data_IF_389187571517
#
_entry.id   IF_389187571517
#
_cell.length_a   1.000
_cell.length_b   1.000
_cell.length_c   1.000
_cell.angle_alpha   90.00
_cell.angle_beta   90.00
_cell.angle_gamma   90.00
#
_symmetry.space_group_name_H-M   'P 1'
#
loop_
_entity.id
_entity.type
_entity.pdbx_description
1 polymer ?
#
# COMPACT_ATOMS: atom_id res chain seq x y z
N UNK A 1 -7.88 -12.30 -21.49
CA UNK A 1 -7.12 -11.44 -21.39
C UNK A 1 -7.65 -10.76 -22.75
N UNK A 2 -7.82 -9.46 -22.78
CA UNK A 2 -7.24 -8.41 -24.38
C UNK A 2 -6.33 -8.80 -25.60
N UNK A 3 -7.21 -8.43 -26.99
CA UNK A 3 -6.06 -8.08 -27.74
C UNK A 3 -4.93 -6.92 -27.27
N UNK A 4 -3.51 -7.42 -27.56
CA UNK A 4 -2.44 -6.54 -27.38
C UNK A 4 -1.99 -6.72 -25.49
N UNK A 5 -2.51 -7.75 -25.16
CA UNK A 5 -1.42 -8.25 -23.77
C UNK A 5 -0.44 -9.31 -23.83
N UNK A 6 0.58 -9.29 -23.52
CA UNK A 6 1.77 -9.73 -23.68
C UNK A 6 1.23 -11.09 -23.03
N UNK A 7 1.50 -12.34 -24.18
CA UNK A 7 1.50 -13.38 -24.05
C UNK A 7 2.67 -14.01 -22.64
N UNK A 8 3.22 -13.82 -22.56
CA UNK A 8 4.77 -14.46 -21.49
C UNK A 8 3.96 -13.94 -19.76
N UNK A 9 3.03 -12.72 -19.79
CA UNK A 9 2.51 -12.34 -18.51
C UNK A 9 1.27 -13.22 -18.51
N UNK A 10 0.88 -14.08 -19.44
CA UNK A 10 -0.77 -14.50 -19.13
C UNK A 10 -1.04 -15.70 -17.99
N UNK A 11 0.34 -16.02 -17.53
CA UNK A 11 0.17 -17.07 -16.32
C UNK A 11 0.02 -16.11 -14.82
N UNK A 12 0.77 -15.05 -15.19
CA UNK A 12 0.88 -13.91 -14.15
C UNK A 12 1.97 -14.39 -13.58
N UNK A 13 2.33 -13.88 -12.17
CA UNK A 13 3.66 -14.38 -11.42
C UNK A 13 3.73 -14.43 -10.13
N UNK A 14 4.05 -15.04 -8.97
CA UNK A 14 3.66 -15.25 -7.46
C UNK A 14 4.02 -13.54 -7.32
N UNK A 15 2.79 -14.12 -6.20
CA UNK A 15 2.32 -12.75 -5.73
C UNK A 15 3.42 -12.47 -4.48
N UNK A 16 4.12 -11.65 -4.08
CA UNK A 16 5.02 -11.31 -2.85
C UNK A 16 4.10 -10.50 -1.47
N UNK A 17 3.62 -9.75 -2.26
CA UNK A 17 2.91 -8.87 -1.43
C UNK A 17 1.60 -8.27 -2.13
N UNK A 18 0.55 -8.65 -0.77
CA UNK A 18 -0.94 -8.22 -1.62
C UNK A 18 -1.43 -7.14 -0.12
N UNK A 19 -1.49 -6.22 -0.89
CA UNK A 19 -1.89 -4.64 0.20
C UNK A 19 -3.64 -4.75 -0.06
N UNK A 20 -4.10 -4.78 0.81
CA UNK A 20 -5.71 -4.58 0.90
C UNK A 20 -5.93 -3.43 1.17
N UNK A 21 -7.02 -2.43 1.50
CA UNK A 21 -7.89 -0.90 1.21
C UNK A 21 -8.90 -0.94 2.51
N UNK A 22 -9.00 -0.06 2.55
CA UNK A 22 -10.17 0.36 4.44
C UNK A 22 -11.28 0.76 3.82
N UNK A 23 -12.27 0.57 4.88
CA UNK A 23 -13.77 1.54 4.50
C UNK A 23 -13.90 1.77 5.89
N UNK A 24 -14.71 2.80 6.25
CA UNK A 24 -15.22 4.20 7.24
C UNK A 24 -14.09 4.99 7.11
N UNK A 25 -12.83 5.16 7.93
CA UNK A 25 -12.16 6.21 7.22
C UNK A 25 -10.81 6.14 6.52
N UNK A 26 -10.89 6.89 5.37
CA UNK A 26 -10.00 6.04 4.36
C UNK A 26 -8.35 6.91 4.90
N UNK A 27 -7.81 6.13 4.06
CA UNK A 27 -5.73 6.65 4.55
C UNK A 27 -5.56 7.84 3.44
N UNK A 28 -5.45 8.91 4.34
CA UNK A 28 -5.54 10.18 3.65
C UNK A 28 -4.39 10.91 4.02
N UNK A 29 -3.83 11.57 3.36
CA UNK A 29 -2.69 12.94 3.89
C UNK A 29 -3.32 13.58 4.60
N UNK A 30 -2.41 14.61 5.57
CA UNK A 30 -3.85 14.94 6.98
C UNK A 30 -4.10 16.51 6.12
N UNK A 31 -3.11 17.09 5.18
CA UNK A 31 -4.40 17.91 4.37
C UNK A 31 -5.59 17.81 3.82
N UNK A 32 -5.77 16.39 3.18
CA UNK A 32 -7.07 15.62 2.82
C UNK A 32 -7.43 15.76 3.86
N UNK A 33 -7.05 14.82 4.86
CA UNK A 33 -8.25 14.68 6.21
C UNK A 33 -8.79 15.95 6.85
N UNK A 34 -8.31 17.07 6.68
CA UNK A 34 -8.67 18.51 7.42
C UNK A 34 -10.06 18.54 6.68
N UNK A 35 -9.60 18.85 5.28
CA UNK A 35 -10.65 19.34 4.47
C UNK A 35 -12.06 18.73 4.36
N UNK A 36 -11.68 17.04 4.46
CA UNK A 36 -12.62 16.36 4.67
C UNK A 36 -12.93 15.16 5.39
N UNK A 37 -13.18 16.15 6.87
CA UNK A 37 -13.10 15.42 8.50
C UNK A 37 -14.29 14.34 8.37
N UNK A 38 -15.25 14.16 7.60
CA UNK A 38 -16.72 13.82 7.74
C UNK A 38 -16.70 12.54 6.46
N UNK A 39 -15.71 12.59 5.38
CA UNK A 39 -15.95 11.68 4.35
C UNK A 39 -15.53 10.29 4.62
N UNK A 40 -16.11 9.14 4.23
CA UNK A 40 -16.13 7.89 4.79
C UNK A 40 -16.00 7.35 3.18
N UNK A 41 -15.04 6.36 3.20
CA UNK A 41 -15.37 4.76 2.27
C UNK A 41 -16.32 4.28 2.43
N UNK A 42 -17.66 4.34 1.67
CA UNK A 42 -18.75 3.11 1.89
C UNK A 42 -18.54 2.55 0.44
N UNK A 43 -17.58 2.87 -0.76
CA UNK A 43 -17.39 1.85 -1.56
C UNK A 43 -16.44 1.07 -1.72
N UNK A 44 -17.43 -0.31 -1.51
CA UNK A 44 -16.54 -1.41 -1.85
C UNK A 44 -16.65 -1.61 -3.34
N UNK A 45 -14.77 -2.04 -4.02
CA UNK A 45 -14.71 -2.02 -5.07
C UNK A 45 -14.04 -3.63 -5.07
N UNK A 46 -15.01 -4.24 -5.73
CA UNK A 46 -15.07 -6.11 -6.22
C UNK A 46 -13.55 -6.75 -6.88
N UNK A 47 -12.44 -5.86 -6.42
CA UNK A 47 -10.95 -6.00 -7.30
C UNK A 47 -10.00 -6.35 -6.48
N UNK A 48 -9.02 -7.30 -7.47
CA UNK A 48 -7.89 -7.55 -6.80
C UNK A 48 -6.76 -6.80 -8.55
N UNK A 49 -6.32 -6.02 -8.21
CA UNK A 49 -5.34 -5.66 -9.33
C UNK A 49 -4.09 -5.55 -9.39
N UNK A 50 -3.05 -6.06 -9.88
CA UNK A 50 -1.34 -6.03 -9.62
C UNK A 50 -1.36 -4.73 -10.48
N UNK A 51 -0.10 -4.38 -9.17
CA UNK A 51 0.08 -2.90 -9.46
C UNK A 51 1.42 -3.34 -10.87
N UNK A 52 1.21 -2.00 -11.47
CA UNK A 52 2.06 -2.31 -12.76
C UNK A 52 3.73 -2.36 -12.60
N UNK A 53 4.74 -3.01 -13.39
CA UNK A 53 5.60 -2.89 -13.11
C UNK A 53 6.43 -1.41 -13.73
N UNK A 54 7.14 -1.40 -12.51
CA UNK A 54 7.91 0.26 -12.52
C UNK A 54 6.78 1.05 -12.08
N UNK A 55 6.00 0.83 -11.24
CA UNK A 55 4.92 1.51 -10.76
C UNK A 55 5.16 1.47 -9.01
N UNK A 56 5.45 2.57 -8.35
CA UNK A 56 5.44 2.41 -7.24
C UNK A 56 3.61 2.86 -6.88
N UNK A 57 3.76 2.64 -5.38
CA UNK A 57 2.43 2.42 -4.49
C UNK A 57 2.22 3.40 -3.18
N UNK A 58 1.29 4.10 -2.81
CA UNK A 58 1.17 4.06 -1.47
C UNK A 58 0.81 2.94 -0.16
N UNK A 59 1.93 2.60 0.33
CA UNK A 59 1.38 1.15 0.92
C UNK A 59 0.98 1.66 2.16
N UNK A 60 -0.26 1.25 2.66
CA UNK A 60 -0.34 0.77 4.27
C UNK A 60 -0.09 -0.35 4.70
N UNK A 61 0.63 -0.17 5.68
CA UNK A 61 0.99 -1.13 7.02
C UNK A 61 0.23 -2.01 7.65
N UNK A 62 -1.31 -1.05 7.75
CA UNK A 62 -2.49 -1.90 8.82
C UNK A 62 -2.88 -3.19 8.25
N UNK A 63 -3.19 -3.00 6.69
CA UNK A 63 -3.81 -4.15 5.68
C UNK A 63 -3.21 -5.09 4.51
N UNK A 64 -2.30 -5.82 5.29
CA UNK A 64 -0.84 -6.37 4.40
C UNK A 64 -0.39 -7.68 4.66
N UNK A 65 -0.38 -8.34 3.38
CA UNK A 65 -0.20 -9.83 3.87
C UNK A 65 1.24 -9.63 2.62
N UNK A 66 1.81 -10.63 3.36
CA UNK A 66 3.22 -10.68 2.05
C UNK A 66 3.65 -12.57 2.28
N UNK A 67 4.30 -13.02 1.16
CA UNK A 67 4.66 -14.08 1.44
C UNK A 67 6.70 -14.17 2.39
N UNK A 68 6.78 -14.18 3.63
CA UNK A 68 8.00 -14.16 4.22
C UNK A 68 9.14 -14.90 3.30
N UNK A 69 8.75 -15.84 2.66
CA UNK A 69 10.18 -16.76 1.81
C UNK A 69 10.60 -15.84 0.05
N UNK A 70 9.78 -14.94 -0.10
CA UNK A 70 10.28 -14.42 -1.12
C UNK A 70 10.87 -13.08 -0.76
N UNK A 71 10.12 -12.46 0.32
CA UNK A 71 10.10 -10.32 0.35
C UNK A 71 10.56 -10.57 1.81
N UNK A 72 10.52 -11.24 2.83
CA UNK A 72 10.57 -11.48 4.64
C UNK A 72 11.69 -10.12 4.45
N UNK A 73 12.88 -10.57 4.45
CA UNK A 73 14.53 -9.71 4.20
C UNK A 73 13.95 -8.44 4.01
N UNK A 74 13.05 -8.15 3.00
CA UNK A 74 12.72 -6.45 2.38
C UNK A 74 11.60 -5.66 2.99
N UNK A 75 10.96 -6.37 3.80
CA UNK A 75 9.29 -6.16 4.45
C UNK A 75 10.03 -5.22 5.53
N UNK A 76 10.65 -4.34 4.99
CA UNK A 76 11.34 -3.56 6.75
C UNK A 76 11.13 -1.88 6.77
N UNK A 77 9.79 -1.73 7.99
CA UNK A 77 9.62 -0.40 8.28
C UNK A 77 10.64 0.42 8.66
N UNK A 78 10.80 1.67 8.17
CA UNK A 78 11.45 2.99 8.19
C UNK A 78 11.22 2.85 10.08
N UNK A 79 11.87 3.73 10.69
CA UNK A 79 11.62 3.57 12.13
C UNK A 79 11.21 5.07 12.43
N UNK A 80 9.77 4.67 13.03
CA UNK A 80 8.79 5.98 13.17
C UNK A 80 9.69 7.07 14.77
N UNK A 81 9.23 8.09 14.83
CA UNK A 81 9.82 8.60 16.27
C UNK A 81 10.30 10.19 15.55
N UNK A 82 10.65 11.04 16.66
CA UNK A 82 11.01 12.20 16.88
C UNK A 82 12.68 12.29 16.19
N UNK A 83 12.94 12.79 15.16
CA UNK A 83 14.52 12.90 15.02
C UNK A 83 14.60 11.53 13.58
N UNK A 84 13.53 10.73 13.14
CA UNK A 84 14.12 9.79 12.58
C UNK A 84 13.39 10.55 10.84
N UNK A 85 14.27 9.90 9.96
CA UNK A 85 14.32 10.53 8.63
C UNK A 85 13.02 10.39 7.84
N UNK A 86 12.59 9.34 8.02
CA UNK A 86 11.35 8.86 7.58
C UNK A 86 9.91 9.23 7.85
N UNK A 87 9.59 9.10 9.21
CA UNK A 87 8.43 9.82 10.10
C UNK A 87 7.23 9.08 9.59
N UNK A 88 5.98 9.73 9.16
CA UNK A 88 5.46 9.13 8.48
C UNK A 88 5.02 8.44 7.18
N UNK A 89 5.72 8.69 6.55
CA UNK A 89 6.13 7.60 5.07
C UNK A 89 6.78 6.42 5.02
N UNK A 90 6.80 5.27 6.36
CA UNK A 90 7.40 4.71 7.11
C UNK A 90 6.98 3.27 6.26
N UNK A 91 6.04 3.16 6.15
CA UNK A 91 5.21 1.68 5.57
C UNK A 91 5.30 2.16 3.74
N UNK A 92 4.62 3.49 3.51
CA UNK A 92 5.11 4.10 2.15
C UNK A 92 6.36 3.54 1.69
N UNK A 93 7.58 4.12 2.27
CA UNK A 93 9.31 3.34 1.70
C UNK A 93 8.92 2.21 2.17
N UNK A 94 8.43 1.69 3.22
CA UNK A 94 8.84 -0.17 2.98
C UNK A 94 8.38 -0.52 1.42
N UNK A 95 7.56 -0.06 1.02
CA UNK A 95 6.58 -0.12 0.32
C UNK A 95 7.11 -0.53 -0.78
N UNK A 96 7.82 1.17 -1.24
CA UNK A 96 8.54 1.27 -2.57
C UNK A 96 9.89 0.44 -2.52
N UNK A 97 10.25 0.06 -1.35
CA UNK A 97 11.84 -1.11 -1.36
C UNK A 97 11.01 -1.97 -1.83
N UNK A 98 10.32 -2.71 -1.64
CA UNK A 98 9.91 -3.79 -1.67
C UNK A 98 9.30 -3.78 -3.09
N UNK A 99 8.51 -2.84 -3.39
CA UNK A 99 7.87 -3.04 -5.08
C UNK A 99 9.40 -2.78 -6.14
N UNK A 100 10.34 -2.24 -5.80
CA UNK A 100 11.31 -2.35 -6.65
C UNK A 100 12.04 -3.37 -6.77
N UNK A 101 12.37 -4.22 -5.42
CA UNK A 101 13.02 -5.70 -5.44
C UNK A 101 11.61 -6.84 -6.06
N UNK A 102 11.06 -6.45 -5.86
CA UNK A 102 9.56 -7.16 -6.54
C UNK A 102 9.56 -7.23 -8.13
N UNK A 103 10.08 -6.12 -8.57
CA UNK A 103 9.96 -5.60 -9.97
C UNK A 103 10.91 -6.20 -10.79
N UNK A 104 12.09 -6.24 -9.99
CA UNK A 104 13.55 -6.84 -10.62
C UNK A 104 13.64 -8.42 -10.53
N UNK A 105 13.04 -9.12 -9.31
CA UNK A 105 12.83 -10.69 -9.19
C UNK A 105 11.86 -10.68 -10.10
N UNK A 106 10.97 -10.12 -11.15
CA UNK A 106 9.79 -11.12 -10.98
C UNK A 106 8.38 -11.26 -10.31
N UNK A 107 8.39 -10.60 -9.82
CA UNK A 107 7.09 -11.24 -8.33
C UNK A 107 6.44 -9.81 -8.83
N UNK A 108 5.00 -10.51 -8.41
CA UNK A 108 4.15 -9.70 -7.97
C UNK A 108 3.66 -8.58 -7.07
N UNK A 109 3.14 -7.54 -6.77
CA UNK A 109 2.51 -6.96 -5.61
C UNK A 109 0.95 -6.75 -6.17
N UNK A 110 0.06 -7.02 -5.28
CA UNK A 110 -1.38 -6.52 -5.95
C UNK A 110 -1.93 -5.21 -4.21
N UNK A 111 -3.00 -4.87 -5.26
CA UNK A 111 -3.56 -3.94 -4.36
C UNK A 111 -5.32 -4.01 -4.29
N UNK A 112 -6.01 -3.78 -3.60
CA UNK A 112 -7.68 -4.18 -3.64
C UNK A 112 -8.20 -4.94 -2.37
N UNK A 113 -9.16 -6.41 -2.63
CA UNK A 113 -8.66 -6.50 -1.88
C UNK A 113 -8.12 -7.23 -0.75
N UNK A 114 -8.28 -7.51 0.93
CA UNK A 114 -9.53 -7.40 1.08
C UNK A 114 -9.73 -6.27 1.82
N UNK A 115 -10.71 -5.41 2.06
CA UNK A 115 -11.07 -4.26 2.66
C UNK A 115 -11.02 -4.74 4.25
N UNK A 116 -10.45 -4.06 4.94
CA UNK A 116 -10.98 -3.77 6.76
C UNK A 116 -11.87 -2.65 6.98
N UNK A 117 -12.53 -2.74 7.85
CA UNK A 117 -13.07 -1.72 8.62
C UNK A 117 -12.65 -1.06 9.55
N UNK A 118 -12.00 0.77 9.32
CA UNK A 118 -11.18 1.43 9.92
C UNK A 118 -11.96 2.39 10.93
N UNK A 119 -11.26 2.08 12.24
CA UNK A 119 -12.40 3.28 13.30
C UNK A 119 -11.67 4.07 13.70
N UNK A 120 -10.27 4.30 13.89
CA UNK A 120 -9.40 5.01 14.34
C UNK A 120 -9.21 6.43 13.69
N UNK A 121 -9.27 7.41 13.21
CA UNK A 121 -8.82 9.10 12.81
C UNK A 121 -7.67 9.32 13.73
N UNK A 122 -6.40 9.21 13.42
CA UNK A 122 -5.42 10.44 13.99
C UNK A 122 -5.53 12.08 14.19
N UNK A 123 -5.24 12.11 14.74
CA UNK A 123 -4.98 14.09 14.83
C UNK A 123 -4.63 14.18 13.43
N UNK A 124 -5.31 15.05 12.44
CA UNK A 124 -4.46 15.19 11.51
C UNK A 124 -3.49 16.60 11.63
N UNK A 125 -3.85 17.76 12.85
CA UNK A 125 -3.01 18.40 12.97
C UNK A 125 -1.59 18.30 13.71
N UNK A 126 -1.66 17.05 14.46
CA UNK A 126 -0.05 16.53 14.59
C UNK A 126 0.37 15.60 13.36
N UNK A 127 -0.52 14.93 12.44
CA UNK A 127 0.37 14.39 11.58
C UNK A 127 0.47 15.51 10.04
N UNK A 128 0.19 16.67 10.22
CA UNK A 128 0.61 17.83 9.21
C UNK A 128 1.47 18.46 9.83
N UNK A 129 2.01 18.08 10.84
CA UNK A 129 3.68 18.56 11.52
C UNK A 129 4.83 17.24 10.76
N UNK A 130 4.29 15.82 10.90
CA UNK A 130 5.19 14.88 11.01
C UNK A 130 5.43 14.36 9.19
N UNK A 131 4.09 15.01 8.48
CA UNK A 131 4.33 14.69 6.65
C UNK A 131 5.79 15.58 5.98
#
# INVERSE_FOLDING_TARGET
>A
FVRGYPFSLREGVPTAVSHGLWLNIPDYDAPTQLVKPRERNSRYVDAVLTIPKGTLFPMCGMNLAFNRELIGPAMYFGLMGDGQPIGRYDDMWAGWCVKVICDHLGWGVKTGLPYIWHSKASNPFVNLKKE
#
